data_IF_551682562570
#
_entry.id   IF_551682562570
#
_cell.length_a   1.000
_cell.length_b   1.000
_cell.length_c   1.000
_cell.angle_alpha   90.00
_cell.angle_beta   90.00
_cell.angle_gamma   90.00
#
_symmetry.space_group_name_H-M   'P 1'
#
loop_
_entity.id
_entity.type
_entity.pdbx_description
1 polymer ?
#
# COMPACT_ATOMS: atom_id res chain seq x y z
N UNK A 1 -4.02 11.34 -15.03
CA UNK A 1 -4.26 10.19 -15.18
C UNK A 1 -5.24 9.22 -14.67
N UNK A 2 -4.59 8.91 -12.62
CA UNK A 2 -5.64 8.32 -12.24
C UNK A 2 -6.85 8.55 -11.89
N UNK A 3 -6.89 10.15 -11.52
CA UNK A 3 -8.59 11.21 -11.49
C UNK A 3 -9.83 11.00 -12.99
N UNK A 4 -8.51 10.99 -14.01
CA UNK A 4 -9.10 10.96 -15.27
C UNK A 4 -9.60 9.53 -15.82
N UNK A 5 -9.11 8.30 -15.16
CA UNK A 5 -9.58 6.53 -15.25
C UNK A 5 -10.69 7.13 -14.12
N UNK A 6 -10.59 7.37 -12.91
CA UNK A 6 -11.77 7.43 -12.07
C UNK A 6 -13.29 8.25 -12.67
N UNK A 7 -12.71 9.21 -13.50
CA UNK A 7 -13.83 9.11 -14.12
C UNK A 7 -14.39 8.40 -14.92
N UNK A 8 -13.72 8.11 -15.66
CA UNK A 8 -14.05 6.73 -16.90
C UNK A 8 -14.68 5.36 -16.76
N UNK A 9 -14.17 4.87 -15.32
CA UNK A 9 -14.15 3.68 -14.69
C UNK A 9 -14.96 3.34 -13.66
N UNK A 10 -14.92 4.67 -12.88
CA UNK A 10 -15.83 4.62 -11.61
C UNK A 10 -15.07 4.62 -10.41
N UNK A 11 -15.77 4.84 -9.34
CA UNK A 11 -14.80 4.72 -7.96
C UNK A 11 -14.19 3.43 -7.98
N UNK A 12 -14.30 2.41 -8.20
CA UNK A 12 -12.99 0.95 -7.89
C UNK A 12 -12.94 0.45 -9.57
N UNK A 13 -11.78 0.24 -9.61
CA UNK A 13 -11.64 -0.10 -10.61
C UNK A 13 -9.81 -0.77 -10.61
N UNK A 14 -9.63 -2.17 -11.49
CA UNK A 14 -9.03 -2.69 -11.55
C UNK A 14 -7.83 -2.11 -12.84
N UNK A 15 -6.36 -2.50 -12.79
CA UNK A 15 -5.62 -1.49 -13.80
C UNK A 15 -4.09 -2.84 -13.46
N UNK A 16 -3.47 -2.50 -14.66
CA UNK A 16 -1.67 -3.49 -15.07
C UNK A 16 -1.10 -2.32 -15.15
N UNK A 17 0.03 -2.46 -13.90
CA UNK A 17 1.39 -2.09 -14.29
C UNK A 17 2.21 -3.04 -14.90
N UNK A 18 2.30 -3.34 -15.90
CA UNK A 18 3.57 -4.76 -16.72
C UNK A 18 2.40 -5.74 -15.90
N UNK A 19 3.21 -6.49 -14.81
CA UNK A 19 2.87 -8.28 -14.31
C UNK A 19 2.05 -7.83 -13.20
N UNK A 20 1.90 -6.66 -12.76
CA UNK A 20 1.36 -6.52 -11.11
C UNK A 20 -0.16 -5.95 -11.49
N UNK A 21 -0.57 -6.67 -10.80
CA UNK A 21 -2.29 -5.98 -10.99
C UNK A 21 -2.41 -4.85 -9.27
N UNK A 22 -3.14 -3.90 -9.81
CA UNK A 22 -3.39 -2.69 -8.96
C UNK A 22 -4.81 -2.55 -9.51
N UNK A 23 -5.63 -2.07 -7.95
CA UNK A 23 -6.45 -2.04 -7.89
C UNK A 23 -6.90 -0.48 -7.40
N UNK A 24 -7.60 0.42 -7.66
CA UNK A 24 -7.59 2.07 -7.62
C UNK A 24 -9.11 2.07 -6.59
N UNK A 25 -8.80 2.71 -5.59
CA UNK A 25 -10.28 3.04 -4.71
C UNK A 25 -10.83 3.97 -4.34
N UNK A 26 -11.32 4.88 -5.28
CA UNK A 26 -11.82 6.02 -4.75
C UNK A 26 -13.05 6.76 -3.71
N UNK A 27 -13.89 5.27 -3.64
CA UNK A 27 -14.94 5.77 -2.49
C UNK A 27 -14.88 5.19 -1.08
N UNK A 28 -15.26 6.22 -0.36
CA UNK A 28 -15.10 6.73 1.03
C UNK A 28 -15.51 5.45 1.91
N UNK A 29 -16.39 4.56 2.24
CA UNK A 29 -17.01 3.54 2.58
C UNK A 29 -16.13 2.66 2.38
N UNK A 30 -15.68 2.16 1.56
CA UNK A 30 -14.78 1.67 1.03
C UNK A 30 -12.89 1.53 1.56
N UNK A 31 -12.76 2.88 1.54
CA UNK A 31 -11.61 2.80 1.90
C UNK A 31 -11.78 3.54 3.60
N UNK A 32 -12.81 3.81 4.29
CA UNK A 32 -13.09 3.57 5.89
C UNK A 32 -12.81 1.90 6.34
N UNK A 33 -13.41 1.00 5.54
CA UNK A 33 -13.26 -0.42 5.33
C UNK A 33 -11.88 -0.61 5.28
N UNK A 34 -10.85 -0.36 4.10
CA UNK A 34 -9.88 -1.15 4.05
C UNK A 34 -8.74 -1.00 5.06
N UNK A 35 -8.94 0.69 5.17
CA UNK A 35 -7.60 1.59 5.79
C UNK A 35 -7.76 1.74 7.35
N UNK A 36 -8.59 1.15 7.64
CA UNK A 36 -9.40 1.86 9.15
C UNK A 36 -10.11 0.77 9.93
N UNK A 37 -10.71 -0.04 9.29
CA UNK A 37 -11.15 -1.60 9.81
C UNK A 37 -10.34 -2.51 9.62
N UNK A 38 -9.84 -3.17 8.38
CA UNK A 38 -8.82 -3.91 7.73
C UNK A 38 -7.62 -3.54 8.02
N UNK A 39 -7.38 -2.48 8.70
CA UNK A 39 -5.81 -2.05 8.53
C UNK A 39 -4.87 -3.06 8.70
N UNK A 40 -4.92 -3.93 10.07
CA UNK A 40 -4.24 -5.35 10.02
C UNK A 40 -3.72 -6.01 8.71
N UNK A 41 -4.43 -6.32 7.76
CA UNK A 41 -4.55 -6.79 6.64
C UNK A 41 -3.67 -6.34 5.85
N UNK A 42 -4.62 -5.08 5.79
CA UNK A 42 -3.68 -3.76 4.49
C UNK A 42 -2.78 -2.98 4.88
N UNK A 43 -2.45 -3.11 5.93
CA UNK A 43 -0.93 -2.92 6.59
C UNK A 43 0.59 -3.00 5.64
N UNK A 44 0.06 -3.90 4.75
CA UNK A 44 1.75 -3.78 3.67
C UNK A 44 1.79 -3.40 2.42
N UNK A 45 2.87 -2.65 2.11
CA UNK A 45 3.31 -1.46 1.13
C UNK A 45 3.63 -2.74 0.55
N UNK A 46 3.00 -1.44 -1.03
CA UNK A 46 3.49 -2.59 -2.63
C UNK A 46 4.95 -2.13 -2.75
N UNK A 47 6.01 -3.30 -3.19
CA UNK A 47 6.85 -2.86 -3.64
C UNK A 47 7.40 -2.22 -4.99
N UNK A 48 8.44 -1.28 -4.59
CA UNK A 48 9.01 -0.26 -5.83
C UNK A 48 9.73 -1.60 -7.13
N UNK A 49 9.99 -1.44 -8.11
CA UNK A 49 10.70 -2.22 -9.19
C UNK A 49 12.46 -2.38 -8.52
N UNK A 50 12.41 -1.58 -7.58
CA UNK A 50 14.10 -1.32 -7.18
C UNK A 50 14.17 -1.78 -6.03
N UNK A 51 13.11 -2.40 -5.35
CA UNK A 51 13.58 -2.49 -3.81
C UNK A 51 14.14 -3.78 -3.08
N UNK A 52 15.12 -3.82 -2.48
CA UNK A 52 15.09 -5.16 -1.99
C UNK A 52 13.67 -6.54 -2.25
N UNK A 53 14.29 -7.39 -1.97
CA UNK A 53 13.01 -8.56 -1.91
C UNK A 53 13.17 -9.12 -0.76
N UNK A 54 14.13 -8.68 -0.05
CA UNK A 54 14.18 -8.94 1.66
C UNK A 54 14.29 -7.64 2.41
N UNK A 55 13.72 -7.49 3.77
CA UNK A 55 14.05 -6.69 5.08
C UNK A 55 15.20 -7.36 5.29
N UNK A 56 16.04 -6.36 5.78
CA UNK A 56 17.43 -6.06 6.11
C UNK A 56 17.61 -4.87 6.92
N UNK A 57 19.07 -4.84 7.70
CA UNK A 57 19.18 -3.77 8.51
C UNK A 57 19.26 -2.45 7.48
N UNK A 58 19.30 -2.22 6.48
CA UNK A 58 19.29 -1.06 5.62
C UNK A 58 17.84 -0.28 5.29
N UNK A 59 17.04 -1.43 5.77
CA UNK A 59 15.35 -1.13 4.88
C UNK A 59 14.95 0.03 5.95
N UNK A 60 14.57 1.11 4.92
CA UNK A 60 13.98 2.35 5.75
C UNK A 60 12.46 1.88 6.21
N UNK A 61 12.24 2.80 6.81
CA UNK A 61 10.63 2.56 7.71
C UNK A 61 9.29 2.77 6.18
N UNK A 62 9.56 3.34 5.63
CA UNK A 62 9.14 3.20 4.33
C UNK A 62 8.93 2.62 3.70
N UNK A 63 9.69 1.52 3.19
CA UNK A 63 10.45 0.47 2.46
C UNK A 63 9.90 -1.08 3.37
N UNK A 64 10.00 -1.03 4.48
CA UNK A 64 9.60 -1.92 5.38
C UNK A 64 8.39 -2.54 5.42
N UNK A 65 8.18 -3.79 5.76
CA UNK A 65 7.16 -4.73 6.24
C UNK A 65 6.52 -5.50 7.08
N UNK A 66 5.72 -6.04 7.88
CA UNK A 66 5.46 -7.18 8.77
C UNK A 66 5.92 -6.53 9.83
N UNK A 67 6.48 -7.57 10.81
CA UNK A 67 7.29 -7.40 11.78
C UNK A 67 8.42 -6.38 12.15
N UNK A 68 9.00 -6.35 10.49
CA UNK A 68 10.44 -5.27 10.78
C UNK A 68 9.78 -3.89 10.46
N UNK A 69 8.53 -3.44 9.94
CA UNK A 69 8.12 -1.97 9.95
C UNK A 69 7.55 -1.96 11.46
N UNK A 70 6.73 -2.71 12.35
CA UNK A 70 6.10 -2.56 13.38
C UNK A 70 7.54 -2.29 14.27
N UNK A 71 8.60 -3.17 14.39
CA UNK A 71 9.48 -2.25 14.87
C UNK A 71 10.21 -1.18 14.54
N UNK A 72 10.45 -0.94 13.66
CA UNK A 72 10.75 0.40 13.08
C UNK A 72 9.83 1.49 13.35
N UNK A 73 8.66 1.31 13.55
CA UNK A 73 7.32 2.50 13.79
C UNK A 73 7.61 2.50 15.48
N UNK A 74 7.46 1.60 15.52
CA UNK A 74 7.34 1.59 17.73
C UNK A 74 8.74 2.50 18.24
N UNK A 75 9.57 2.26 17.59
CA UNK A 75 11.04 2.59 17.87
C UNK A 75 10.56 4.59 17.38
N UNK A 76 10.60 4.48 16.00
CA UNK A 76 10.90 6.25 15.19
C UNK A 76 9.35 6.89 16.15
N UNK A 77 8.93 6.42 17.10
CA UNK A 77 7.49 7.31 17.94
C UNK A 77 7.82 7.40 19.11
N UNK A 78 9.20 7.35 19.65
CA UNK A 78 9.51 7.14 21.13
C UNK A 78 10.64 8.65 20.44
#
# INVERSE_FOLDING_TARGET
VLSEWSKKYGKMYGFYEGLRSFIVVSDFDILNEIVVKQHESFSARGRFLLQERKDGPKTKIVEARGPHWKRLRALGSM
#
